data_IF_805982273001
#
_entry.id   IF_805982273001
#
_cell.length_a   1.000
_cell.length_b   1.000
_cell.length_c   1.000
_cell.angle_alpha   90.00
_cell.angle_beta   90.00
_cell.angle_gamma   90.00
#
_symmetry.space_group_name_H-M   'P 1'
#
loop_
_entity.id
_entity.type
_entity.pdbx_description
1 polymer ?
#
# COMPACT_ATOMS: atom_id res chain seq x y z
N UNK A 1 9.45 4.60 -10.45
CA UNK A 1 9.64 3.90 -9.37
C UNK A 1 9.07 2.71 -10.04
N UNK A 2 9.50 1.24 -10.52
CA UNK A 2 8.63 0.47 -11.05
C UNK A 2 7.44 -0.27 -9.59
N UNK A 3 6.63 -1.32 -10.28
CA UNK A 3 5.70 -1.58 -8.67
C UNK A 3 6.82 -3.23 -8.63
N UNK A 4 7.50 -3.27 -9.47
CA UNK A 4 9.01 -4.67 -8.54
C UNK A 4 9.68 -4.02 -7.81
N UNK A 5 10.34 -2.73 -8.05
CA UNK A 5 10.87 -2.16 -7.01
C UNK A 5 10.40 -1.91 -5.76
N UNK A 6 9.32 -1.44 -5.58
CA UNK A 6 8.05 -0.93 -4.80
C UNK A 6 7.69 -2.27 -3.16
N UNK A 7 7.60 -3.60 -4.45
CA UNK A 7 7.11 -4.72 -3.79
C UNK A 7 8.94 -5.14 -3.35
N UNK A 8 9.50 -5.06 -3.93
CA UNK A 8 11.09 -5.97 -3.34
C UNK A 8 11.37 -4.54 -1.96
N UNK A 9 11.24 -3.21 -2.13
CA UNK A 9 11.54 -2.54 -0.95
C UNK A 9 10.75 -2.62 0.25
N UNK A 10 8.94 -3.23 0.19
CA UNK A 10 7.91 -3.37 1.27
C UNK A 10 8.15 -4.83 1.92
N UNK A 11 8.55 -5.60 0.89
CA UNK A 11 8.80 -6.66 1.14
C UNK A 11 9.82 -7.33 2.20
N UNK A 12 10.89 -6.25 2.00
CA UNK A 12 11.92 -6.35 3.35
C UNK A 12 11.82 -5.49 4.40
N UNK A 13 10.50 -4.83 4.77
CA UNK A 13 10.24 -3.74 5.84
C UNK A 13 8.83 -4.66 6.55
N UNK A 14 8.11 -4.92 5.80
CA UNK A 14 6.53 -4.82 6.00
C UNK A 14 5.78 -6.06 5.14
N UNK A 15 5.53 -6.81 5.46
CA UNK A 15 4.80 -7.61 4.53
C UNK A 15 3.42 -7.56 4.15
N UNK A 16 2.31 -6.70 5.45
CA UNK A 16 1.56 -6.14 5.11
C UNK A 16 0.87 -5.34 4.04
N UNK A 17 2.39 -4.12 3.35
CA UNK A 17 1.72 -3.57 2.70
C UNK A 17 2.44 -4.30 1.31
N UNK A 18 3.14 -5.22 1.17
CA UNK A 18 3.49 -5.83 0.12
C UNK A 18 2.21 -6.54 -0.48
N UNK A 19 1.35 -7.32 0.63
CA UNK A 19 0.15 -7.94 0.34
C UNK A 19 -0.86 -7.00 -0.38
N UNK A 20 -0.89 -5.78 0.66
CA UNK A 20 -1.94 -4.78 0.07
C UNK A 20 -1.81 -4.77 -2.02
N UNK A 21 -0.87 -4.73 -1.95
CA UNK A 21 -0.21 -4.21 -3.18
C UNK A 21 -0.23 -5.59 -4.36
N UNK A 22 0.01 -6.32 -3.80
CA UNK A 22 -0.48 -7.93 -4.61
C UNK A 22 -1.78 -8.40 -4.72
N UNK A 23 -2.28 -7.83 -4.03
CA UNK A 23 -4.24 -7.87 -3.71
C UNK A 23 -4.53 -7.31 -4.58
N UNK A 24 -3.65 -5.97 -4.81
CA UNK A 24 -5.19 -4.91 -5.96
C UNK A 24 -4.62 -5.05 -7.48
N UNK A 25 -2.64 -5.79 -7.35
CA UNK A 25 -2.79 -6.14 -8.46
C UNK A 25 -3.57 -7.38 -9.15
N UNK A 26 -2.95 -8.31 -8.50
CA UNK A 26 -4.02 -9.59 -8.43
C UNK A 26 -5.08 -10.10 -8.86
N UNK A 27 -6.25 -8.91 -8.00
CA UNK A 27 -7.16 -8.99 -8.08
C UNK A 27 -8.02 -7.48 -9.15
N UNK A 28 -6.76 -6.99 -9.27
CA UNK A 28 -7.29 -5.68 -10.09
C UNK A 28 -8.66 -4.87 -9.19
N UNK A 29 -8.13 -4.83 -7.57
CA UNK A 29 -8.62 -4.13 -7.70
C UNK A 29 -9.46 -2.52 -7.58
N UNK A 30 -10.65 -2.04 -7.34
CA UNK A 30 -10.67 -0.10 -7.95
C UNK A 30 -10.48 0.24 -6.25
N UNK A 31 -10.93 -0.99 -5.10
CA UNK A 31 -10.59 -0.08 -4.11
C UNK A 31 -10.09 -1.12 -3.19
N UNK A 32 -9.47 0.01 -1.97
CA UNK A 32 -8.85 -1.79 -0.85
C UNK A 32 -9.58 -0.84 0.16
N UNK A 33 -10.04 -1.90 1.47
CA UNK A 33 -10.78 -1.23 2.46
C UNK A 33 -9.26 -1.89 3.59
N UNK A 34 -9.24 -0.36 4.28
CA UNK A 34 -8.57 -0.55 5.41
C UNK A 34 -8.90 -0.04 6.86
N UNK A 35 -8.57 -1.18 8.01
CA UNK A 35 -8.54 -0.05 9.04
C UNK A 35 -7.60 0.64 9.44
N UNK A 36 -8.83 2.32 9.90
CA UNK A 36 -8.14 3.49 9.84
C UNK A 36 -6.57 3.34 11.22
N UNK A 37 -6.95 2.27 12.02
CA UNK A 37 -5.88 2.59 12.87
C UNK A 37 -4.38 1.58 11.73
N UNK A 38 -4.97 1.16 11.32
CA UNK A 38 -3.41 0.36 10.57
C UNK A 38 -2.74 1.30 9.41
N UNK A 39 -3.59 2.32 8.78
CA UNK A 39 -3.14 3.57 8.47
C UNK A 39 -2.60 4.52 9.29
N UNK A 40 -2.75 4.70 10.52
CA UNK A 40 -2.20 5.40 11.18
C UNK A 40 -0.77 4.81 11.86
N UNK A 41 -0.90 3.47 12.37
CA UNK A 41 0.55 2.86 12.66
C UNK A 41 0.97 2.71 11.53
N UNK A 42 1.05 2.68 10.20
CA UNK A 42 1.67 2.86 8.88
C UNK A 42 2.85 4.50 9.12
N UNK A 43 2.15 5.27 9.08
CA UNK A 43 1.85 6.71 8.67
C UNK A 43 2.94 7.23 10.39
N UNK A 44 2.75 6.50 11.59
CA UNK A 44 3.78 6.93 12.67
C UNK A 44 5.11 5.88 12.39
N UNK A 45 4.94 5.07 11.71
CA UNK A 45 6.37 3.90 12.12
C UNK A 45 6.69 4.05 10.73
N UNK A 46 6.63 4.07 9.91
CA UNK A 46 7.31 4.14 8.55
C UNK A 46 6.38 5.46 7.47
N UNK A 47 6.63 6.75 7.84
CA UNK A 47 5.71 7.61 6.83
C UNK A 47 6.43 7.85 5.58
N UNK A 48 7.53 7.45 4.81
CA UNK A 48 7.81 7.36 3.90
C UNK A 48 7.66 6.32 2.76
N UNK A 49 7.55 5.34 3.47
CA UNK A 49 7.15 3.69 2.47
C UNK A 49 5.61 3.63 2.45
N UNK A 50 4.70 4.30 3.56
CA UNK A 50 3.67 4.64 3.62
C UNK A 50 3.24 5.91 2.30
N UNK A 51 3.80 6.91 2.00
CA UNK A 51 3.49 7.84 1.14
C UNK A 51 4.25 6.93 -0.28
N UNK A 52 5.00 6.13 -0.47
CA UNK A 52 5.45 5.70 -1.84
C UNK A 52 4.37 4.47 -2.03
N UNK A 53 3.47 4.20 -1.05
CA UNK A 53 2.51 2.99 -1.38
C UNK A 53 1.23 3.91 -1.75
N UNK A 54 1.08 5.16 -1.36
CA UNK A 54 -0.45 5.94 -1.29
C UNK A 54 -0.20 6.67 -2.08
N UNK A 55 1.16 7.22 -3.34
CA UNK A 55 1.09 7.46 -4.27
C UNK A 55 1.29 6.37 -5.78
N UNK A 56 1.48 5.13 -5.06
CA UNK A 56 1.25 4.24 -6.39
C UNK A 56 -0.24 3.63 -6.24
N UNK A 57 -1.05 3.71 -5.08
CA UNK A 57 -2.47 3.55 -5.73
C UNK A 57 -3.09 4.54 -6.29
N UNK A 58 -3.00 5.60 -5.83
CA UNK A 58 -3.40 6.86 -6.45
C UNK A 58 -2.82 6.81 -8.30
N UNK A 59 -1.71 6.44 -8.43
CA UNK A 59 -1.14 6.29 -9.92
C UNK A 59 -1.93 5.48 -10.42
N UNK A 60 -2.50 4.25 -9.53
CA UNK A 60 -3.12 3.05 -10.53
C UNK A 60 -4.81 2.83 -10.32
N UNK A 61 -5.00 4.53 -10.51
CA UNK A 61 -6.49 4.89 -9.67
C UNK A 61 -7.09 3.90 -8.48
N UNK A 62 -6.77 3.81 -7.19
CA UNK A 62 -6.90 2.64 -6.56
C UNK A 62 -7.54 3.15 -5.82
N UNK A 63 -8.56 3.49 -5.08
CA UNK A 63 -8.82 3.90 -3.87
C UNK A 63 -9.07 3.11 -2.76
N UNK A 64 -8.32 4.11 -1.24
CA UNK A 64 -8.42 3.80 -0.30
C UNK A 64 -9.20 4.09 0.65
N UNK A 65 -9.64 3.12 1.10
CA UNK A 65 -11.37 3.65 1.86
C UNK A 65 -10.67 2.96 3.35
N UNK A 66 -11.22 4.15 4.55
CA UNK A 66 -11.28 3.82 5.84
C UNK A 66 -12.09 3.58 6.49
N UNK A 67 -12.06 2.49 7.39
CA UNK A 67 -12.71 1.83 8.32
C UNK A 67 -12.88 2.18 9.79
#
# INVERSE_FOLDING_TARGET
MTTDELLRALRTSRADLAGLIETVMRDRLPYIVIPTQAVQAWREEEPQRWAETAGWLAAHNVALVQV
#
